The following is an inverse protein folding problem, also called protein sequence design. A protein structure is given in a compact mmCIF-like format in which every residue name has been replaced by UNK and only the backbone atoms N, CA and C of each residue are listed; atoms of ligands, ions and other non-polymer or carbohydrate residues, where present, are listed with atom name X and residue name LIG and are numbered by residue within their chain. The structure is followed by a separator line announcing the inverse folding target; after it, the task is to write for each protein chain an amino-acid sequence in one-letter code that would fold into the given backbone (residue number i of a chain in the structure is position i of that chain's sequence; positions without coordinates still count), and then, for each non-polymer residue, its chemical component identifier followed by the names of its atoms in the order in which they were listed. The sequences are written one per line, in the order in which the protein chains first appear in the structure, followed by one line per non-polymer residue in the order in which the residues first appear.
data_IF_117368923788
#
_entry.id   IF_117368923788
#
_cell.length_a   1.000
_cell.length_b   1.000
_cell.length_c   1.000
_cell.angle_alpha   90.00
_cell.angle_beta   90.00
_cell.angle_gamma   90.00
#
_symmetry.space_group_name_H-M   'P 1'
#
loop_
_entity.id
_entity.type
_entity.pdbx_description
1 polymer ?
#
# COMPACT_ATOMS: atom_id res chain seq x y z
N UNK A 1 -10.46 32.99 4.06
CA UNK A 1 -10.97 33.27 5.24
C UNK A 1 -10.34 34.10 6.35
N UNK A 2 -11.42 35.11 7.08
CA UNK A 2 -10.54 36.19 7.87
C UNK A 2 -10.49 35.99 9.09
N UNK A 3 -9.74 36.03 9.33
CA UNK A 3 -8.67 35.65 11.07
C UNK A 3 -9.66 36.38 12.00
N UNK A 4 -10.72 35.56 12.74
CA UNK A 4 -11.23 36.04 13.75
C UNK A 4 -10.07 36.22 15.11
N UNK A 5 -10.18 37.54 15.01
CA UNK A 5 -9.33 38.64 16.05
C UNK A 5 -10.08 38.21 17.71
N UNK A 6 -10.84 36.95 17.74
CA UNK A 6 -11.48 36.73 19.26
C UNK A 6 -10.60 36.03 20.28
N UNK A 7 -10.12 34.90 19.08
CA UNK A 7 -9.21 33.57 19.80
C UNK A 7 -8.40 33.95 21.20
N UNK A 8 -8.36 33.63 22.15
CA UNK A 8 -6.84 33.72 23.03
C UNK A 8 -5.77 32.79 22.45
N UNK A 9 -4.64 33.11 23.40
CA UNK A 9 -3.91 32.45 23.23
C UNK A 9 -3.46 30.52 23.31
N UNK A 10 -4.59 30.58 24.48
CA UNK A 10 -4.56 29.37 25.05
C UNK A 10 -5.76 28.07 23.92
N UNK A 11 -7.20 29.19 23.37
CA UNK A 11 -7.59 28.51 22.28
C UNK A 11 -7.20 28.11 21.30
N UNK A 12 -5.98 28.98 20.47
CA UNK A 12 -5.02 28.58 19.36
C UNK A 12 -4.36 28.11 20.02
N UNK A 13 -3.62 27.44 21.06
CA UNK A 13 -3.06 26.06 21.49
C UNK A 13 -3.80 24.75 21.47
N UNK A 14 -4.75 25.03 21.88
CA UNK A 14 -6.06 24.08 22.20
C UNK A 14 -6.62 23.15 20.79
N UNK A 15 -6.88 24.06 19.65
CA UNK A 15 -6.99 24.07 18.17
C UNK A 15 -6.09 23.63 17.67
N UNK A 16 -4.78 23.95 17.66
CA UNK A 16 -3.83 23.24 16.75
C UNK A 16 -3.35 22.16 17.34
N UNK A 17 -3.25 22.09 18.76
CA UNK A 17 -3.22 20.65 19.45
C UNK A 17 -4.03 19.49 18.73
N UNK A 18 -5.56 19.52 19.10
CA UNK A 18 -6.50 19.16 18.28
C UNK A 18 -6.44 18.77 16.89
N UNK A 19 -6.34 19.93 16.10
CA UNK A 19 -5.66 19.89 14.58
C UNK A 19 -3.92 18.64 14.47
N UNK A 20 -3.57 19.45 14.72
CA UNK A 20 -2.18 17.87 15.04
C UNK A 20 -2.83 16.59 15.23
N UNK A 21 -3.15 16.11 16.51
CA UNK A 21 -3.58 14.86 17.23
C UNK A 21 -4.43 14.61 16.14
N UNK A 22 -5.63 15.33 15.41
CA UNK A 22 -6.55 14.63 14.37
C UNK A 22 -5.44 13.88 12.81
N UNK A 23 -4.83 14.80 12.46
CA UNK A 23 -4.21 14.78 11.10
C UNK A 23 -2.95 14.00 11.06
N UNK A 24 -2.28 13.72 12.87
CA UNK A 24 -1.15 12.64 12.89
C UNK A 24 -1.27 11.65 12.23
N UNK A 25 -1.84 10.85 11.63
CA UNK A 25 -2.20 9.64 10.93
C UNK A 25 -1.99 9.63 9.27
N UNK A 26 -2.30 10.85 8.86
CA UNK A 26 -1.74 11.60 7.58
C UNK A 26 -0.77 11.74 7.58
N UNK A 27 0.33 12.05 7.96
CA UNK A 27 2.08 12.94 8.02
C UNK A 27 2.30 11.21 8.91
N UNK A 28 1.86 10.61 9.34
CA UNK A 28 2.91 9.12 9.46
C UNK A 28 2.80 8.69 7.96
N UNK A 29 1.14 8.72 7.84
CA UNK A 29 1.05 7.34 6.60
C UNK A 29 2.31 7.85 5.25
N UNK A 30 2.37 9.33 5.07
CA UNK A 30 2.99 10.26 3.83
C UNK A 30 4.62 10.23 4.25
N UNK A 31 4.90 10.12 5.54
CA UNK A 31 6.29 9.38 6.17
C UNK A 31 6.89 7.64 5.62
N UNK A 32 5.57 6.92 5.86
CA UNK A 32 5.81 5.69 5.52
C UNK A 32 5.54 5.17 4.27
N UNK A 33 4.95 5.93 3.26
CA UNK A 33 4.99 6.26 2.09
C UNK A 33 6.48 6.64 1.05
N UNK A 34 6.62 7.45 1.72
CA UNK A 34 8.15 7.94 1.15
C UNK A 34 9.08 7.12 1.52
N UNK A 35 9.06 6.78 2.74
CA UNK A 35 10.05 5.67 3.15
C UNK A 35 10.09 4.53 2.44
N UNK A 36 8.90 3.77 2.21
CA UNK A 36 8.60 2.89 1.49
C UNK A 36 8.89 2.54 0.25
N UNK A 37 8.19 3.76 -0.42
CA UNK A 37 8.84 3.93 -2.10
C UNK A 37 9.96 4.91 -2.36
N UNK A 38 10.07 5.35 -1.90
CA UNK A 38 12.03 5.88 -1.85
C UNK A 38 13.28 5.02 -2.05
N UNK A 39 13.30 3.71 -2.44
CA UNK A 39 13.79 2.80 -2.55
C UNK A 39 14.18 2.20 -4.23
N UNK A 40 15.58 1.71 -5.21
CA UNK A 40 15.43 0.92 -6.34
C UNK A 40 14.91 -0.30 -5.91
N UNK A 41 14.35 -0.90 -7.00
CA UNK A 41 13.29 -2.01 -7.12
C UNK A 41 13.93 -3.07 -6.53
N UNK A 42 13.42 -4.08 -6.41
CA UNK A 42 14.10 -5.11 -5.65
C UNK A 42 15.41 -5.47 -4.61
N UNK A 43 15.38 -4.27 -4.01
CA UNK A 43 16.89 -3.62 -2.76
C UNK A 43 15.79 -4.09 -1.57
N UNK A 44 14.86 -4.17 -1.29
CA UNK A 44 14.23 -4.52 0.24
C UNK A 44 12.73 -4.62 0.28
N UNK A 45 12.75 -5.94 0.98
CA UNK A 45 11.41 -6.70 0.45
C UNK A 45 10.35 -5.56 1.43
N UNK A 46 9.05 -5.99 0.82
CA UNK A 46 8.24 -5.24 1.09
C UNK A 46 8.16 -3.83 0.52
N UNK A 47 9.28 -3.11 -0.05
CA UNK A 47 9.31 -2.12 -0.24
C UNK A 47 9.75 -2.18 -1.97
N UNK A 48 9.50 -1.15 -2.49
CA UNK A 48 9.46 -0.76 -4.06
C UNK A 48 8.66 0.74 -4.49
N UNK A 49 8.91 1.38 -5.63
CA UNK A 49 8.90 2.89 -6.29
C UNK A 49 7.00 2.69 -6.49
N UNK A 50 6.43 3.53 -5.83
CA UNK A 50 4.84 3.85 -6.58
C UNK A 50 4.62 2.86 -7.72
N UNK A 51 3.83 2.40 -7.75
CA UNK A 51 3.32 1.79 -8.74
C UNK A 51 4.07 0.65 -9.36
N UNK A 52 4.59 0.00 -8.26
CA UNK A 52 5.41 -1.15 -8.17
C UNK A 52 4.95 -2.09 -7.04
N UNK A 53 4.56 -3.68 -7.44
CA UNK A 53 4.30 -4.18 -6.67
C UNK A 53 5.87 -5.20 -6.51
N UNK A 54 6.06 -5.42 -4.57
CA UNK A 54 6.73 -5.97 -4.08
C UNK A 54 6.69 -6.97 -3.51
N UNK A 55 6.43 -7.93 -3.70
CA UNK A 55 6.60 -9.69 -3.03
C UNK A 55 7.49 -10.06 -1.71
N UNK A 56 7.13 -10.01 -0.71
CA UNK A 56 8.14 -10.56 -0.30
C UNK A 56 8.08 -12.69 -0.60
N UNK A 57 8.90 -13.19 -0.32
CA UNK A 57 8.89 -13.90 -1.36
C UNK A 57 9.12 -15.65 -0.47
N UNK A 58 9.86 -15.47 1.04
CA UNK A 58 10.00 -16.61 2.14
C UNK A 58 9.68 -15.60 3.38
N UNK A 59 9.38 -16.28 4.36
CA UNK A 59 9.65 -15.90 5.65
C UNK A 59 10.68 -14.88 6.01
N UNK A 60 10.52 -13.82 6.77
CA UNK A 60 12.02 -13.34 6.80
C UNK A 60 12.64 -14.07 7.82
N UNK A 61 14.19 -13.52 7.89
CA UNK A 61 15.03 -14.47 9.02
C UNK A 61 14.98 -13.95 10.34
N UNK A 62 15.44 -15.05 10.83
CA UNK A 62 15.27 -14.75 12.27
C UNK A 62 15.94 -13.46 13.06
N UNK A 63 16.62 -12.60 12.28
CA UNK A 63 16.94 -11.34 12.91
C UNK A 63 16.06 -10.48 12.55
N UNK A 64 15.51 -10.36 11.72
CA UNK A 64 14.28 -9.70 11.24
C UNK A 64 13.35 -8.43 12.21
N UNK A 65 13.87 -7.16 12.51
CA UNK A 65 12.98 -6.38 13.10
C UNK A 65 12.32 -5.60 12.95
N UNK A 66 11.56 -5.17 11.67
CA UNK A 66 10.84 -4.58 10.87
C UNK A 66 9.15 -4.60 11.60
N UNK A 67 9.10 -5.78 11.83
CA UNK A 67 7.40 -6.07 12.54
C UNK A 67 7.48 -6.88 13.63
N UNK A 68 7.06 -6.42 14.47
CA UNK A 68 6.83 -6.94 16.09
C UNK A 68 6.04 -8.33 15.36
N UNK A 69 6.35 -9.71 15.93
CA UNK A 69 6.05 -10.96 15.47
C UNK A 69 5.61 -11.33 14.09
N UNK A 70 6.53 -11.67 13.22
CA UNK A 70 6.64 -12.02 12.26
C UNK A 70 5.59 -13.31 12.01
N UNK A 71 4.19 -12.83 10.69
CA UNK A 71 3.34 -13.97 10.32
C UNK A 71 4.12 -14.74 9.74
N UNK A 72 3.68 -16.06 9.86
CA UNK A 72 4.25 -17.55 9.82
C UNK A 72 3.32 -18.35 8.65
N UNK A 73 2.00 -17.73 8.51
CA UNK A 73 0.86 -18.31 8.07
C UNK A 73 0.75 -17.68 6.29
N UNK A 74 1.44 -16.57 6.10
CA UNK A 74 1.40 -15.94 4.77
C UNK A 74 2.93 -15.43 4.08
N UNK A 75 2.83 -15.30 2.73
CA UNK A 75 3.57 -14.23 2.35
C UNK A 75 3.00 -12.98 2.10
N UNK A 76 3.89 -12.05 1.69
CA UNK A 76 2.96 -10.72 1.54
C UNK A 76 3.37 -10.25 0.00
N UNK A 77 2.65 -9.66 -0.71
CA UNK A 77 2.94 -8.47 -1.68
C UNK A 77 2.02 -6.65 -1.39
N UNK A 78 3.17 -6.13 -0.82
CA UNK A 78 2.67 -4.77 -1.04
C UNK A 78 2.80 -3.77 -2.45
N UNK A 79 2.62 -2.90 -2.03
CA UNK A 79 2.29 -1.77 -3.17
C UNK A 79 1.48 -0.10 -2.72
N UNK A 80 2.12 0.61 -3.13
CA UNK A 80 1.77 1.42 -2.96
C UNK A 80 1.18 2.12 -4.03
N UNK A 81 0.30 3.23 -4.60
CA UNK A 81 -0.32 4.08 -5.82
C UNK A 81 -0.87 4.93 -5.33
N UNK A 82 -1.16 5.96 -6.59
CA UNK A 82 -2.03 7.32 -6.80
C UNK A 82 -2.76 7.26 -7.98
N UNK A 83 -3.70 7.56 -7.61
CA UNK A 83 -5.11 6.91 -8.44
C UNK A 83 -5.01 8.72 -8.90
N UNK A 84 -5.14 9.93 -8.47
CA UNK A 84 -4.68 11.07 -8.55
C UNK A 84 -5.67 11.19 -10.43
N UNK A 85 -5.05 10.95 -10.89
CA UNK A 85 -4.98 10.89 -12.46
C UNK A 85 -5.74 10.32 -12.82
N UNK A 86 -5.84 9.14 -12.89
CA UNK A 86 -6.78 8.11 -13.27
C UNK A 86 -6.69 6.68 -12.40
N UNK A 87 -8.19 5.62 -12.62
CA UNK A 87 -7.94 4.58 -12.00
C UNK A 87 -6.42 3.82 -12.09
N UNK A 88 -6.27 2.33 -11.02
CA UNK A 88 -5.22 2.12 -11.12
C UNK A 88 -6.08 0.87 -11.17
N UNK A 89 -5.75 -0.37 -12.35
CA UNK A 89 -5.94 -1.87 -12.10
C UNK A 89 -5.15 -2.57 -11.22
N UNK A 90 -5.52 -3.80 -10.42
CA UNK A 90 -5.14 -4.83 -9.74
C UNK A 90 -5.16 -5.78 -10.18
N UNK A 91 -4.76 -6.39 -10.35
CA UNK A 91 -4.97 -8.50 -10.80
C UNK A 91 -4.65 -9.03 -9.81
N UNK A 92 -5.59 -9.87 -9.58
CA UNK A 92 -5.21 -10.65 -8.45
C UNK A 92 -5.64 -12.43 -9.33
N UNK A 93 -4.51 -13.24 -9.63
CA UNK A 93 -4.60 -14.44 -10.23
C UNK A 93 -5.84 -15.29 -9.46
N UNK A 94 -6.46 -16.34 -10.20
CA UNK A 94 -7.25 -17.55 -9.08
C UNK A 94 -6.37 -17.86 -8.13
N UNK A 95 -6.54 -18.22 -6.59
CA UNK A 95 -6.05 -18.78 -5.73
C UNK A 95 -6.66 -20.19 -5.27
N UNK A 96 -6.91 -21.27 -6.01
CA UNK A 96 -7.57 -22.23 -5.52
C UNK A 96 -6.89 -23.14 -4.44
N UNK A 97 -8.10 -23.13 -3.03
CA UNK A 97 -7.86 -23.75 -2.11
C UNK A 97 -6.61 -23.05 -1.40
N UNK A 98 -6.51 -21.63 -1.60
CA UNK A 98 -5.67 -21.00 -0.74
C UNK A 98 -6.42 -19.88 -0.45
N UNK A 99 -5.91 -19.68 1.13
CA UNK A 99 -6.12 -18.01 1.79
C UNK A 99 -5.96 -17.21 0.90
N UNK A 100 -6.27 -16.15 0.49
CA UNK A 100 -5.80 -14.64 -0.09
C UNK A 100 -6.59 -13.86 0.54
N UNK A 101 -5.96 -12.37 0.87
CA UNK A 101 -6.52 -11.16 1.24
C UNK A 101 -5.96 -10.24 0.57
N UNK A 102 -6.82 -9.00 0.39
CA UNK A 102 -5.82 -7.84 -0.05
C UNK A 102 -6.56 -6.70 0.32
N UNK A 103 -5.81 -6.22 1.68
CA UNK A 103 -6.56 -5.11 2.56
C UNK A 103 -5.78 -3.93 1.67
N UNK A 104 -6.97 -2.76 1.39
CA UNK A 104 -6.35 -1.67 0.78
C UNK A 104 -7.03 -0.36 2.11
N UNK A 105 -5.99 0.34 2.03
CA UNK A 105 -5.61 1.16 2.92
C UNK A 105 -5.83 2.69 2.43
N UNK A 106 -6.30 3.62 3.07
CA UNK A 106 -6.37 4.83 2.80
C UNK A 106 -5.35 5.30 3.65
N UNK A 107 -5.34 6.69 2.99
CA UNK A 107 -4.12 8.16 4.03
C UNK A 107 -4.60 8.29 5.67
N UNK A 108 -5.90 7.69 5.99
CA UNK A 108 -6.16 7.79 7.38
C UNK A 108 -5.81 6.42 8.13
N UNK A 109 -5.24 5.45 7.80
CA UNK A 109 -5.04 4.04 7.63
C UNK A 109 -6.61 3.01 8.44
N UNK A 110 -6.92 3.91 7.35
CA UNK A 110 -8.44 2.93 7.41
C UNK A 110 -8.55 1.92 6.44
N UNK A 111 -8.97 0.42 6.33
CA UNK A 111 -9.29 -0.46 5.55
C UNK A 111 -10.52 -0.38 5.14
N UNK A 112 -10.55 0.55 4.08
CA UNK A 112 -11.51 0.50 3.61
C UNK A 112 -12.52 -0.22 2.30
N UNK A 113 -11.16 -1.17 1.93
CA UNK A 113 -12.27 -2.96 1.28
C UNK A 113 -10.91 -3.52 1.62
N UNK A 114 -11.17 -5.30 1.82
CA UNK A 114 -10.00 -6.04 1.09
C UNK A 114 -10.80 -7.49 0.56
N UNK A 115 -10.59 -7.06 -0.65
CA UNK A 115 -10.88 -8.01 -1.50
C UNK A 115 -9.85 -9.73 -1.43
N UNK A 116 -10.56 -10.55 -1.74
CA UNK A 116 -9.81 -12.01 -1.36
C UNK A 116 -10.51 -12.96 -1.32
N UNK A 117 -10.18 -14.10 -1.34
CA UNK A 117 -10.77 -15.54 -1.36
C UNK A 117 -12.01 -15.46 -0.70
N UNK A 118 -12.26 -15.04 0.08
CA UNK A 118 -13.40 -14.71 1.44
C UNK A 118 -14.40 -13.84 0.53
N UNK A 119 -14.19 -13.28 0.41
CA UNK A 119 -15.10 -12.12 -0.35
C UNK A 119 -15.29 -12.27 -1.94
N UNK A 120 -14.18 -12.64 -2.85
CA UNK A 120 -14.86 -12.79 -3.99
C UNK A 120 -14.26 -14.29 -4.63
N UNK A 121 -14.45 -15.35 -3.36
CA UNK A 121 -14.17 -16.54 -4.02
C UNK A 121 -12.67 -16.73 -4.70
N UNK A 122 -12.39 -17.88 -4.86
CA UNK A 122 -11.18 -18.69 -5.49
C UNK A 122 -11.05 -18.06 -6.83
N UNK A 123 -11.82 -17.65 -7.68
CA UNK A 123 -11.39 -17.61 -9.30
C UNK A 123 -11.12 -15.87 -9.19
N UNK A 124 -10.07 -15.82 -10.33
CA UNK A 124 -9.32 -14.42 -10.51
C UNK A 124 -10.23 -13.48 -10.76
N UNK A 125 -9.34 -11.92 -9.89
CA UNK A 125 -10.21 -10.86 -10.24
C UNK A 125 -9.10 -9.68 -10.47
N UNK A 126 -9.55 -9.00 -11.13
CA UNK A 126 -9.18 -7.51 -11.55
C UNK A 126 -10.19 -6.30 -10.97
N UNK A 127 -9.70 -5.70 -9.87
CA UNK A 127 -10.11 -4.19 -9.19
C UNK A 127 -9.93 -3.19 -10.21
N UNK A 128 -10.72 -1.96 -10.00
CA UNK A 128 -10.44 -1.31 -10.66
C UNK A 128 -9.74 -0.09 -9.13
N UNK A 129 -9.45 0.58 -8.46
CA UNK A 129 -9.39 1.85 -7.49
C UNK A 129 -9.37 3.44 -8.33
N UNK A 130 -10.35 3.49 -8.11
CA UNK A 130 -11.03 4.93 -8.45
C UNK A 130 -11.06 6.09 -7.76
N UNK A 131 -11.08 7.29 -8.25
CA UNK A 131 -11.81 8.51 -7.66
C UNK A 131 -12.89 8.46 -7.51
N UNK A 132 -13.69 8.81 -6.47
CA UNK A 132 -15.46 8.86 -6.37
C UNK A 132 -16.18 9.40 -7.69
N UNK A 133 -15.25 10.38 -8.08
CA UNK A 133 -15.78 11.64 -8.57
C UNK A 133 -15.33 11.17 -10.30
N UNK A 134 -14.64 9.97 -10.64
CA UNK A 134 -14.03 9.54 -11.62
C UNK A 134 -15.19 8.92 -12.49
N UNK A 135 -15.53 8.89 -13.62
CA UNK A 135 -16.69 8.83 -15.12
C UNK A 135 -16.30 8.02 -16.00
N UNK A 136 -15.14 7.91 -16.12
CA UNK A 136 -15.05 6.89 -17.62
C UNK A 136 -15.38 5.75 -17.61
N UNK A 137 -14.71 4.89 -18.67
CA UNK A 137 -15.64 3.25 -18.56
C UNK A 137 -14.37 2.15 -18.18
N UNK A 138 -14.67 1.65 -17.26
CA UNK A 138 -13.75 0.01 -17.06
C UNK A 138 -14.45 -0.91 -18.10
N UNK A 139 -13.10 -1.93 -18.05
CA UNK A 139 -13.16 -2.93 -18.95
C UNK A 139 -13.96 -3.51 -18.39
N UNK A 140 -14.36 -4.67 -19.19
CA UNK A 140 -15.71 -5.94 -18.82
C UNK A 140 -14.74 -7.16 -18.08
N UNK A 141 -15.92 -7.03 -16.78
CA UNK A 141 -14.83 -7.79 -15.72
C UNK A 141 -14.36 -7.10 -14.56
N UNK A 142 -13.92 -5.54 -14.89
CA UNK A 142 -13.00 -5.19 -13.39
C UNK A 142 -13.92 -4.68 -12.70
N UNK A 143 -13.81 -4.51 -11.40
CA UNK A 143 -14.64 -4.33 -9.97
C UNK A 143 -13.88 -3.16 -9.84
N UNK A 144 -15.13 -1.94 -9.55
CA UNK A 144 -15.01 -0.85 -9.35
C UNK A 144 -14.62 -0.67 -7.52
N UNK A 145 -13.78 -0.32 -7.41
CA UNK A 145 -13.33 -0.12 -6.33
C UNK A 145 -13.39 1.67 -5.60
N UNK A 146 -14.09 2.80 -5.11
CA UNK A 146 -14.01 4.16 -4.97
C UNK A 146 -13.00 4.28 -3.51
N UNK A 147 -11.74 4.70 -3.65
CA UNK A 147 -11.27 5.18 -2.71
C UNK A 147 -11.18 6.38 -1.89
N UNK A 148 -11.37 6.50 -1.16
CA UNK A 148 -11.67 7.52 0.28
C UNK A 148 -10.54 8.55 0.03
N UNK A 149 -9.05 8.09 -0.22
CA UNK A 149 -7.81 8.79 -1.08
C UNK A 149 -7.23 8.89 -1.57
N UNK A 150 -6.86 9.60 -2.72
CA UNK A 150 -5.80 9.44 -3.90
C UNK A 150 -4.86 8.60 -3.83
N UNK A 151 -4.10 8.33 -2.58
CA UNK A 151 -3.13 7.76 -2.50
C UNK A 151 -3.46 6.29 -1.36
N UNK A 152 -3.27 5.21 -2.14
CA UNK A 152 -3.82 4.07 -1.34
C UNK A 152 -2.33 3.18 -1.29
N UNK A 153 -2.28 2.51 -0.14
CA UNK A 153 -1.49 1.60 0.09
C UNK A 153 -2.16 -0.44 0.39
N UNK A 154 -1.35 -0.98 -0.17
CA UNK A 154 -2.39 -2.33 0.07
C UNK A 154 -0.57 -3.34 0.77
N UNK A 155 -1.34 -4.67 1.28
CA UNK A 155 -0.58 -5.37 2.01
C UNK A 155 -1.38 -6.83 1.64
N UNK A 156 -1.21 -7.21 0.71
CA UNK A 156 -1.71 -8.37 -0.02
C UNK A 156 -1.05 -9.87 1.10
N UNK A 157 -2.19 -10.61 1.34
CA UNK A 157 -1.18 -11.79 1.66
C UNK A 157 -1.67 -13.10 1.37
N UNK A 158 -0.73 -13.80 1.30
CA UNK A 158 -1.18 -15.00 0.46
C UNK A 158 -0.65 -15.95 1.10
N UNK A 159 -2.00 -17.12 1.82
CA UNK A 159 -1.42 -18.36 2.73
C UNK A 159 -0.19 -18.73 2.06
N UNK A 160 -0.08 -19.87 2.87
CA UNK A 160 1.64 -20.55 2.74
C UNK A 160 1.72 -21.43 3.44
N UNK A 161 2.15 -22.79 3.38
CA UNK A 161 2.06 -23.98 4.21
C UNK A 161 3.50 -24.32 4.70
N UNK A 162 4.07 -23.33 4.71
CA UNK A 162 5.83 -23.32 4.95
C UNK A 162 6.72 -22.85 3.69
N UNK A 163 8.03 -23.52 3.82
CA UNK A 163 8.97 -23.39 3.25
C UNK A 163 8.99 -24.13 1.38
N UNK A 164 7.84 -25.37 1.82
CA UNK A 164 8.15 -26.71 0.60
C UNK A 164 7.07 -25.92 0.03
N UNK A 165 6.07 -24.63 0.24
CA UNK A 165 4.88 -24.20 -0.58
C UNK A 165 4.85 -23.01 -1.06
N UNK A 166 6.55 -22.55 -0.81
CA UNK A 166 6.87 -21.00 -1.25
C UNK A 166 7.13 -21.21 -3.08
N UNK A 167 7.43 -22.12 -3.58
CA UNK A 167 7.74 -22.12 -5.29
C UNK A 167 5.92 -21.93 -5.48
N UNK A 168 4.74 -22.44 -5.00
CA UNK A 168 3.73 -22.75 -5.42
C UNK A 168 2.88 -21.10 -5.29
N UNK A 169 3.52 -20.55 -3.93
CA UNK A 169 3.07 -19.10 -3.73
C UNK A 169 3.67 -18.04 -4.31
N UNK A 170 5.00 -18.01 -4.94
CA UNK A 170 5.59 -17.46 -5.93
C UNK A 170 5.31 -17.21 -7.15
N UNK A 171 5.02 -18.46 -7.86
CA UNK A 171 4.26 -18.53 -8.83
C UNK A 171 2.61 -17.69 -9.21
N UNK A 172 1.98 -17.65 -8.03
CA UNK A 172 0.90 -16.90 -7.82
C UNK A 172 0.84 -15.41 -7.73
N UNK A 173 2.55 -15.04 -6.88
CA UNK A 173 2.72 -13.71 -6.87
C UNK A 173 3.04 -13.25 -8.24
N UNK A 174 3.95 -13.82 -8.61
CA UNK A 174 4.47 -13.56 -10.50
C UNK A 174 3.28 -13.00 -11.41
N UNK A 175 1.86 -14.06 -11.50
CA UNK A 175 0.74 -13.08 -11.65
C UNK A 175 0.07 -12.65 -11.32
N UNK A 176 0.10 -11.64 -10.45
CA UNK A 176 -0.33 -10.50 -9.98
C UNK A 176 0.26 -9.01 -10.55
N UNK A 177 -0.17 -8.27 -10.98
CA UNK A 177 0.01 -6.72 -12.16
C UNK A 177 -1.18 -5.78 -11.55
N UNK A 178 -0.19 -4.67 -11.56
CA UNK A 178 -0.92 -3.60 -11.27
C UNK A 178 -0.59 -2.65 -12.61
N UNK A 179 -1.20 -1.72 -12.92
CA UNK A 179 -1.02 -0.61 -13.98
C UNK A 179 -1.85 0.47 -13.91
N UNK A 180 -1.63 1.68 -14.39
CA UNK A 180 -2.65 2.80 -14.54
C UNK A 180 -3.82 2.13 -15.80
N UNK A 181 -5.11 2.90 -15.65
CA UNK A 181 -6.23 2.49 -16.54
C UNK A 181 -5.90 2.43 -18.28
N UNK A 182 -5.36 3.84 -18.24
CA UNK A 182 -4.64 4.42 -19.80
C UNK A 182 -3.59 2.94 -20.32
N UNK A 183 -3.01 2.45 -19.93
CA UNK A 183 -1.80 1.71 -20.00
C UNK A 183 -1.47 0.43 -19.78
N UNK A 184 -2.86 -0.17 -19.59
CA UNK A 184 -2.94 -1.84 -18.46
C UNK A 184 -2.59 -2.70 -19.70
N UNK A 185 -3.36 -2.63 -20.59
CA UNK A 185 -2.30 -3.44 -22.30
C UNK A 185 -1.65 -3.22 -22.56
N UNK A 186 -0.93 -2.31 -22.40
CA UNK A 186 0.45 -1.64 -23.28
C UNK A 186 1.64 -2.31 -22.02
N UNK A 187 2.66 -3.15 -22.70
CA UNK A 187 3.67 -3.57 -22.51
C UNK A 187 5.32 -2.26 -22.51
N UNK A 188 4.89 -1.49 -22.97
CA UNK A 188 5.32 -0.33 -22.84
C UNK A 188 4.98 0.99 -21.65
N UNK A 189 4.53 0.05 -20.88
CA UNK A 189 4.26 0.87 -19.48
C UNK A 189 5.98 1.21 -18.83
N UNK A 190 6.18 2.30 -18.53
CA UNK A 190 7.32 2.70 -17.80
C UNK A 190 6.95 3.13 -16.11
N UNK A 191 7.17 2.78 -14.72
CA UNK A 191 7.13 3.18 -13.99
C UNK A 191 7.86 4.24 -13.65
N UNK A 192 7.96 5.61 -13.35
CA UNK A 192 9.13 6.09 -12.66
C UNK A 192 9.52 5.65 -11.38
N UNK A 193 10.35 5.32 -11.15
CA UNK A 193 11.46 4.70 -10.03
C UNK A 193 12.77 5.54 -9.22
N UNK A 194 12.50 6.65 -10.17
CA UNK A 194 13.63 7.46 -9.59
C UNK A 194 13.82 7.63 -8.10
N UNK A 195 14.71 7.59 -7.21
CA UNK A 195 15.04 7.84 -5.90
C UNK A 195 15.03 9.17 -6.11
N UNK A 196 14.53 9.82 -5.05
CA UNK A 196 14.64 11.32 -4.64
C UNK A 196 15.38 11.69 -3.49
N UNK A 197 16.60 12.09 -3.35
CA UNK A 197 17.10 12.41 -2.89
C UNK A 197 16.70 13.49 -0.96
N UNK A 198 15.70 14.39 -1.69
CA UNK A 198 15.26 15.05 -0.74
C UNK A 198 14.32 14.47 0.24
N UNK A 199 13.86 13.34 -0.11
CA UNK A 199 12.75 12.74 0.89
C UNK A 199 13.52 11.72 2.19
N UNK A 200 14.98 11.86 1.86
CA UNK A 200 15.78 11.31 3.39
C UNK A 200 15.43 12.17 4.40
N UNK A 201 14.59 11.27 5.20
CA UNK A 201 14.66 11.22 6.50
C UNK A 201 15.51 11.63 7.50
N UNK A 202 16.20 12.59 7.56
CA UNK A 202 17.49 12.74 8.60
C UNK A 202 17.00 12.34 10.17
N UNK A 203 17.19 11.00 10.48
CA UNK A 203 16.92 10.25 11.92
C UNK A 203 18.08 10.69 12.40
N UNK A 204 17.38 11.61 13.55
CA UNK A 204 18.67 11.66 14.47
C UNK A 204 18.91 10.26 15.29
N UNK A 205 20.21 10.54 15.37
CA UNK A 205 21.18 9.16 15.78
C UNK A 205 20.24 8.65 17.12
N UNK A 206 19.78 6.93 17.38
CA UNK A 206 18.74 6.69 18.42
C UNK A 206 19.67 6.80 19.78
N UNK A 207 19.33 7.88 20.65
CA UNK A 207 19.95 7.81 21.81
C UNK A 207 19.86 6.75 22.67
N UNK A 208 20.76 5.64 22.76
CA UNK A 208 20.48 5.12 23.51
C UNK A 208 20.31 5.08 25.27
N UNK A 209 19.59 5.28 26.01
CA UNK A 209 19.29 5.42 27.36
C UNK A 209 19.57 4.03 28.05
N UNK A 210 21.16 4.77 28.50
CA UNK A 210 21.56 3.63 29.68
C UNK A 210 20.60 3.31 30.67
N UNK A 211 20.31 1.98 30.87
CA UNK A 211 19.49 1.65 32.13
C UNK A 211 20.34 0.91 33.20
#
# INVERSE_FOLDING_TARGET
MSRDSSLTNDELLQVATEAYLYLYPMVLMENTRRNATNVPRDTKPGRAPMGVINHVREYPELDFKAVVRPNFDTLYSSAWMDVSKEPWLFHIPAMPGRFFMLPLYDMWTDVFASPGTRTHGESALTIALCEPQWRGTLPAGVQRIDVPTSTVWTIGRTETRGPADYEAVRALQDEMWLRPLSSWQSDDFVIDDAVKPEWKVKMPPMVQTDT
#
